data_IF_144623922732
#
_entry.id   IF_144623922732
#
_cell.length_a   1.000
_cell.length_b   1.000
_cell.length_c   1.000
_cell.angle_alpha   90.00
_cell.angle_beta   90.00
_cell.angle_gamma   90.00
#
_symmetry.space_group_name_H-M   'P 1'
#
loop_
_entity.id
_entity.type
_entity.pdbx_description
1 polymer ?
#
# COMPACT_ATOMS: atom_id res chain seq x y z
N UNK A 1 0.29 12.82 31.08
CA UNK A 1 -1.10 13.21 30.29
C UNK A 1 -1.44 12.13 29.33
N UNK A 2 -2.33 10.86 29.45
CA UNK A 2 -2.50 9.81 28.60
C UNK A 2 -3.38 10.71 27.78
N UNK A 3 -2.50 11.18 26.46
CA UNK A 3 -3.10 11.35 25.31
C UNK A 3 -3.82 10.40 24.54
N UNK A 4 -5.31 10.21 24.86
CA UNK A 4 -6.33 9.61 24.16
C UNK A 4 -5.99 9.35 22.45
N UNK A 5 -5.20 8.54 22.42
CA UNK A 5 -4.84 8.81 20.72
C UNK A 5 -6.56 7.44 20.58
N UNK A 6 -7.16 8.20 20.07
CA UNK A 6 -8.30 7.65 19.47
C UNK A 6 -7.88 6.25 18.51
N UNK A 7 -8.03 5.63 18.76
CA UNK A 7 -6.78 4.13 17.54
C UNK A 7 -8.17 4.41 16.21
N UNK A 8 -6.80 4.43 15.60
CA UNK A 8 -7.19 5.02 14.22
C UNK A 8 -7.75 3.63 13.58
N UNK A 9 -9.05 3.89 13.41
CA UNK A 9 -10.14 2.69 12.70
C UNK A 9 -9.01 2.69 11.29
N UNK A 10 -9.16 1.20 11.51
CA UNK A 10 -8.57 0.41 9.47
C UNK A 10 -9.59 -0.64 9.30
N UNK A 11 -11.29 -0.42 9.81
CA UNK A 11 -12.13 -1.42 9.06
C UNK A 11 -12.43 -0.74 7.85
N UNK A 12 -13.10 -2.18 7.22
CA UNK A 12 -13.53 -1.81 5.99
C UNK A 12 -14.82 -0.71 6.00
N UNK A 13 -14.96 -0.04 4.75
CA UNK A 13 -16.01 0.71 4.38
C UNK A 13 -16.67 -0.07 3.36
N UNK A 14 -18.35 0.31 3.21
CA UNK A 14 -19.06 -0.30 2.08
C UNK A 14 -18.82 -0.48 1.12
N UNK A 15 -17.68 0.74 0.45
CA UNK A 15 -17.01 0.24 -0.62
C UNK A 15 -16.29 -0.68 -0.83
N UNK A 16 -16.01 -1.19 -0.07
CA UNK A 16 -14.59 -2.71 -0.22
C UNK A 16 -15.44 -3.80 -1.11
N UNK A 17 -16.59 -3.73 -0.35
CA UNK A 17 -17.93 -4.50 -0.97
C UNK A 17 -19.34 -4.28 -2.36
N UNK A 18 -19.09 -2.83 -2.63
CA UNK A 18 -19.64 -2.57 -3.87
C UNK A 18 -19.13 -3.34 -5.02
N UNK A 19 -20.35 -4.18 -5.36
CA UNK A 19 -20.06 -4.83 -6.65
C UNK A 19 -19.48 -4.09 -7.78
N UNK A 20 -19.78 -3.47 -8.30
CA UNK A 20 -19.04 -2.49 -9.65
C UNK A 20 -17.40 -2.30 -9.15
N UNK A 21 -17.62 -1.47 -7.89
CA UNK A 21 -16.03 -1.32 -7.83
C UNK A 21 -15.68 -2.71 -7.31
N UNK A 22 -15.83 -3.93 -7.19
CA UNK A 22 -14.93 -5.21 -7.25
C UNK A 22 -14.45 -5.36 -8.24
N UNK A 23 -15.48 -5.03 -9.13
CA UNK A 23 -15.00 -5.76 -10.63
C UNK A 23 -14.20 -4.72 -11.45
N UNK A 24 -14.37 -3.37 -11.02
CA UNK A 24 -13.49 -2.38 -11.23
C UNK A 24 -12.11 -2.33 -11.04
N UNK A 25 -11.57 -2.69 -9.50
CA UNK A 25 -10.62 -3.35 -9.30
C UNK A 25 -10.04 -4.61 -9.70
N UNK A 26 -10.62 -5.58 -9.74
CA UNK A 26 -10.44 -6.72 -10.46
C UNK A 26 -10.12 -6.83 -11.68
N UNK A 27 -10.57 -5.61 -12.84
CA UNK A 27 -9.90 -5.39 -13.85
C UNK A 27 -8.79 -5.07 -14.17
N UNK A 28 -8.18 -4.37 -13.11
CA UNK A 28 -6.41 -3.78 -13.14
C UNK A 28 -6.12 -5.02 -12.64
N UNK A 29 -6.61 -6.03 -12.43
CA UNK A 29 -5.38 -6.70 -11.61
C UNK A 29 -4.51 -7.41 -12.74
N UNK A 30 -3.33 -7.98 -12.31
CA UNK A 30 -2.03 -8.49 -12.97
C UNK A 30 -2.16 -9.78 -13.22
N UNK A 31 -1.92 -10.41 -14.42
CA UNK A 31 -1.28 -11.63 -14.59
C UNK A 31 0.00 -11.63 -14.82
N UNK A 32 0.90 -12.40 -13.76
CA UNK A 32 2.39 -12.15 -14.42
C UNK A 32 3.31 -13.20 -15.63
N UNK A 33 1.92 -13.36 -16.10
CA UNK A 33 2.17 -14.18 -17.42
C UNK A 33 1.68 -13.43 -18.95
N UNK A 34 1.11 -12.27 -18.50
CA UNK A 34 0.53 -11.23 -19.66
C UNK A 34 1.77 -10.65 -20.44
N UNK A 35 1.37 -10.79 -21.94
CA UNK A 35 2.46 -10.32 -22.60
C UNK A 35 2.47 -8.58 -22.68
N UNK A 36 1.65 -7.69 -21.59
CA UNK A 36 1.27 -6.52 -21.48
C UNK A 36 2.10 -6.08 -20.36
N UNK A 37 2.87 -7.49 -19.69
CA UNK A 37 3.30 -7.19 -18.10
C UNK A 37 4.11 -5.41 -17.72
N UNK A 38 5.16 -5.63 -18.83
CA UNK A 38 5.72 -4.05 -18.63
C UNK A 38 5.04 -2.74 -18.73
N UNK A 39 3.99 -3.14 -19.51
CA UNK A 39 2.72 -1.55 -19.70
C UNK A 39 2.21 -1.60 -18.57
N UNK A 40 1.86 -3.02 -18.06
CA UNK A 40 0.55 -2.44 -16.33
C UNK A 40 1.83 -2.08 -15.36
N UNK A 41 2.87 -2.85 -15.56
CA UNK A 41 3.93 -2.55 -14.23
C UNK A 41 3.88 -1.10 -14.20
N UNK A 42 4.47 -0.19 -15.21
CA UNK A 42 4.64 1.21 -15.70
C UNK A 42 3.23 2.29 -15.27
N UNK A 43 2.17 1.27 -16.03
CA UNK A 43 0.85 1.89 -15.50
C UNK A 43 1.05 2.06 -14.06
N UNK A 44 0.66 0.86 -13.07
CA UNK A 44 0.97 0.42 -11.61
C UNK A 44 1.47 1.41 -10.79
N UNK A 45 2.85 1.35 -11.49
CA UNK A 45 3.79 2.77 -10.76
C UNK A 45 3.15 4.25 -11.02
N UNK A 46 3.10 4.59 -12.31
CA UNK A 46 2.10 5.95 -12.68
C UNK A 46 0.80 6.08 -11.84
N UNK A 47 -0.07 4.99 -11.77
CA UNK A 47 -1.25 5.50 -10.93
C UNK A 47 -0.74 5.63 -9.57
N UNK A 48 -0.01 5.07 -8.83
CA UNK A 48 0.34 5.02 -7.39
C UNK A 48 1.29 7.02 -7.49
N UNK A 49 1.98 7.38 -8.25
CA UNK A 49 2.45 8.90 -8.47
C UNK A 49 0.94 10.17 -8.18
N UNK A 50 -0.02 9.28 -9.40
CA UNK A 50 -1.48 10.00 -10.07
C UNK A 50 -2.17 10.18 -8.36
N UNK A 51 -2.25 8.97 -7.61
CA UNK A 51 -3.39 9.32 -6.85
C UNK A 51 -2.76 9.99 -5.83
N UNK A 52 -1.02 9.86 -5.16
CA UNK A 52 -0.64 10.58 -4.35
C UNK A 52 -0.78 11.95 -4.52
N UNK A 53 -0.20 12.78 -6.05
CA UNK A 53 -0.68 13.51 -6.49
C UNK A 53 -1.90 14.31 -6.11
N UNK A 54 -2.46 13.96 -6.45
CA UNK A 54 -4.57 14.23 -5.84
C UNK A 54 -4.50 14.20 -4.14
N UNK A 55 -4.14 12.96 -3.29
CA UNK A 55 -4.22 13.17 -2.00
C UNK A 55 -2.80 14.16 -1.74
N UNK A 56 -2.11 15.14 -2.30
CA UNK A 56 -1.61 16.33 -2.11
C UNK A 56 -2.14 17.49 -2.48
N UNK A 57 -2.97 17.14 -3.24
CA UNK A 57 -3.26 18.76 -3.90
C UNK A 57 -4.43 18.98 -2.99
N UNK A 58 -5.50 18.14 -3.05
CA UNK A 58 -7.17 17.96 -2.56
C UNK A 58 -7.33 17.20 -1.20
N UNK A 59 -6.35 16.72 -0.92
CA UNK A 59 -6.72 15.66 0.70
C UNK A 59 -7.56 14.54 0.05
N UNK A 60 -7.69 13.98 -0.67
CA UNK A 60 -8.83 13.02 -0.83
C UNK A 60 -8.95 12.57 -2.27
N UNK A 61 -8.96 11.58 -2.82
CA UNK A 61 -8.92 10.91 -4.02
C UNK A 61 -10.65 11.39 -4.29
N UNK A 62 -11.01 11.26 -5.73
CA UNK A 62 -12.46 11.52 -6.07
C UNK A 62 -12.69 10.67 -7.40
N UNK A 63 -11.32 9.84 -8.21
CA UNK A 63 -11.91 9.32 -9.25
C UNK A 63 -11.48 7.67 -8.69
N UNK A 64 -13.15 7.31 -9.44
CA UNK A 64 -12.67 5.65 -8.51
C UNK A 64 -11.72 4.96 -9.49
N UNK A 65 -11.70 4.85 -10.81
CA UNK A 65 -10.88 4.53 -12.13
C UNK A 65 -9.35 4.53 -11.61
N UNK A 66 -9.34 5.42 -11.14
CA UNK A 66 -7.53 5.96 -10.89
C UNK A 66 -7.23 4.99 -9.03
N UNK A 67 -8.05 4.96 -8.07
CA UNK A 67 -8.23 4.44 -6.96
C UNK A 67 -7.87 2.67 -7.14
N UNK A 68 -9.47 2.64 -8.29
CA UNK A 68 -9.29 1.25 -8.34
C UNK A 68 -7.87 0.28 -9.17
N UNK A 69 -7.44 1.59 -10.28
CA UNK A 69 -6.08 1.23 -10.75
C UNK A 69 -5.30 0.86 -9.85
N UNK A 70 -4.88 1.56 -8.73
CA UNK A 70 -3.78 1.42 -7.61
C UNK A 70 -4.09 0.22 -6.84
N UNK A 71 -5.16 -0.05 -6.84
CA UNK A 71 -5.59 -1.24 -6.08
C UNK A 71 -5.38 -2.53 -6.37
N UNK A 72 -5.92 -2.61 -7.91
CA UNK A 72 -5.73 -4.19 -8.92
C UNK A 72 -4.56 -4.02 -9.32
N UNK A 73 -3.70 -2.92 -9.97
CA UNK A 73 -2.25 -3.02 -9.94
C UNK A 73 -1.17 -3.74 -8.85
N UNK A 74 -1.37 -3.27 -7.52
CA UNK A 74 -0.58 -4.20 -6.62
C UNK A 74 -0.81 -5.82 -6.64
N UNK A 75 -1.66 -5.89 -7.21
CA UNK A 75 -1.24 -7.31 -7.29
C UNK A 75 -0.01 -7.62 -7.56
N UNK A 76 0.50 -7.38 -8.51
CA UNK A 76 1.55 -7.48 -9.07
C UNK A 76 3.04 -6.43 -8.10
N UNK A 77 4.20 -7.64 -8.07
CA UNK A 77 4.97 -7.39 -6.58
C UNK A 77 5.85 -6.05 -7.29
N UNK A 78 6.44 -5.66 -8.23
CA UNK A 78 7.15 -4.75 -8.87
C UNK A 78 6.40 -3.42 -8.29
N UNK A 79 5.08 -3.37 -8.90
CA UNK A 79 4.38 -2.20 -7.98
C UNK A 79 4.01 -2.40 -7.30
N UNK A 80 4.28 -3.48 -6.31
CA UNK A 80 3.73 -3.36 -5.07
C UNK A 80 5.33 -2.47 -4.12
N UNK A 81 6.42 -3.50 -4.84
CA UNK A 81 7.22 -3.07 -4.12
C UNK A 81 8.41 -1.22 -4.06
N UNK A 82 7.74 -1.10 -5.99
CA UNK A 82 7.66 0.30 -6.28
C UNK A 82 7.08 1.26 -4.95
N UNK A 83 5.49 1.00 -4.69
CA UNK A 83 4.81 2.05 -4.18
C UNK A 83 5.03 1.51 -2.88
N UNK A 84 6.10 0.67 -2.24
CA UNK A 84 6.68 0.61 -1.20
C UNK A 84 7.52 1.61 -0.89
N UNK A 85 8.66 1.92 -1.77
CA UNK A 85 9.17 3.16 -1.52
C UNK A 85 9.44 4.54 -2.07
N UNK A 86 8.07 5.00 -2.71
CA UNK A 86 7.42 6.34 -2.98
C UNK A 86 7.50 7.29 -2.25
N UNK A 87 7.58 6.89 -0.70
CA UNK A 87 7.09 8.16 0.19
C UNK A 87 8.57 8.21 0.69
N UNK A 88 8.93 9.78 1.39
CA UNK A 88 9.87 10.07 1.86
C UNK A 88 9.27 11.42 3.44
N UNK A 89 9.98 11.70 3.95
CA UNK A 89 10.09 12.30 4.97
C UNK A 89 9.18 13.74 4.97
N UNK A 90 9.09 14.32 3.44
CA UNK A 90 8.21 15.70 3.32
C UNK A 90 6.96 14.82 2.58
N UNK A 91 6.36 13.61 2.06
CA UNK A 91 5.60 13.30 1.48
C UNK A 91 5.12 11.75 2.43
N UNK A 92 5.33 11.80 3.49
CA UNK A 92 4.59 11.05 4.40
C UNK A 92 3.59 10.64 4.84
N UNK A 93 3.08 12.50 5.25
CA UNK A 93 1.58 12.58 5.74
C UNK A 93 0.90 12.35 4.41
N UNK A 94 0.91 12.64 3.14
CA UNK A 94 0.28 12.26 1.85
C UNK A 94 0.15 10.31 2.11
N UNK A 95 0.87 10.06 1.82
CA UNK A 95 0.88 8.73 1.69
C UNK A 95 0.03 7.78 2.53
N UNK A 96 0.41 8.22 4.13
CA UNK A 96 -0.21 8.24 5.30
C UNK A 96 -1.92 8.30 4.96
N UNK A 97 -2.36 9.33 4.78
CA UNK A 97 -4.02 9.17 4.60
C UNK A 97 -4.40 8.49 2.98
N UNK A 98 -3.30 8.39 1.93
CA UNK A 98 -3.93 7.47 0.99
C UNK A 98 -3.52 6.16 1.24
N UNK A 99 -2.45 6.06 1.88
CA UNK A 99 -2.81 4.25 2.29
C UNK A 99 -3.42 3.52 3.45
N UNK A 100 -4.11 4.69 4.07
CA UNK A 100 -5.31 4.56 4.95
C UNK A 100 -6.43 4.14 4.31
N UNK A 101 -6.97 5.39 3.58
CA UNK A 101 -8.42 5.53 2.96
C UNK A 101 -8.12 4.38 2.04
N UNK A 102 -6.95 3.76 1.22
CA UNK A 102 -7.09 2.67 -0.17
C UNK A 102 -7.32 1.36 1.07
N UNK A 103 -6.49 1.32 2.39
CA UNK A 103 -6.95 0.06 3.06
C UNK A 103 -8.24 0.13 3.48
N UNK A 104 -8.74 0.58 4.00
CA UNK A 104 -10.17 0.84 4.33
C UNK A 104 -11.40 0.41 3.25
N UNK A 105 -11.11 1.04 1.61
CA UNK A 105 -11.67 0.40 0.82
C UNK A 105 -11.49 -0.79 0.00
N UNK A 106 -10.07 -1.52 -0.24
CA UNK A 106 -9.55 -2.49 -0.68
C UNK A 106 -10.36 -3.49 -0.32
N UNK A 107 -10.99 -4.49 -1.19
CA UNK A 107 -11.99 -5.53 -1.73
C UNK A 107 -10.87 -6.61 -0.81
N UNK A 108 -11.92 -7.72 -0.69
CA UNK A 108 -11.61 -8.91 -0.19
C UNK A 108 -10.30 -9.37 -1.58
N UNK A 109 -9.44 -10.30 -1.24
CA UNK A 109 -8.27 -10.58 -2.56
C UNK A 109 -7.46 -8.95 -2.80
N UNK A 110 -7.70 -8.23 -2.41
CA UNK A 110 -6.63 -6.56 -2.52
C UNK A 110 -6.25 -6.53 -1.30
N UNK A 111 -6.54 -6.31 -0.37
CA UNK A 111 -6.38 -6.09 1.25
C UNK A 111 -4.64 -6.38 1.34
N UNK A 112 -4.41 -7.48 1.41
CA UNK A 112 -2.86 -7.91 1.90
C UNK A 112 -1.65 -6.73 1.54
N UNK A 113 -1.81 -6.63 0.34
CA UNK A 113 -0.71 -5.48 -0.66
C UNK A 113 -1.03 -4.28 0.18
N UNK A 114 -2.00 -3.70 0.17
CA UNK A 114 -2.25 -2.27 0.46
C UNK A 114 -1.93 -2.38 2.38
N UNK A 115 -2.46 -3.08 3.06
CA UNK A 115 -2.15 -3.41 4.43
C UNK A 115 -1.08 -3.45 4.72
N UNK A 116 -0.10 -4.19 3.85
CA UNK A 116 1.02 -3.97 4.42
C UNK A 116 1.99 -2.61 4.15
N UNK A 117 1.69 -1.85 2.82
CA UNK A 117 1.98 -0.88 2.83
C UNK A 117 2.03 0.14 4.16
N UNK A 118 0.28 0.05 4.23
CA UNK A 118 0.17 1.23 5.61
C UNK A 118 0.93 0.64 6.94
N UNK A 119 0.90 -1.15 7.11
CA UNK A 119 1.90 -1.14 7.79
C UNK A 119 3.45 -0.78 8.17
N UNK A 120 4.20 -0.69 6.80
CA UNK A 120 5.40 0.23 6.96
C UNK A 120 5.40 1.49 7.22
N UNK A 121 4.22 2.15 7.07
CA UNK A 121 4.39 3.86 7.52
C UNK A 121 3.74 3.50 9.06
N UNK A 122 3.02 2.88 9.62
CA UNK A 122 2.85 2.72 10.96
C UNK A 122 3.89 2.67 11.71
N UNK A 123 4.61 1.74 10.86
CA UNK A 123 6.33 1.28 11.66
C UNK A 123 6.82 2.57 11.81
N UNK A 124 7.50 2.74 11.15
CA UNK A 124 8.47 4.17 10.61
C UNK A 124 7.77 5.11 11.50
N UNK A 125 6.15 5.54 11.58
CA UNK A 125 5.69 6.55 13.20
C UNK A 125 6.45 5.80 14.32
N UNK A 126 6.41 4.77 14.42
CA UNK A 126 7.04 4.01 15.78
C UNK A 126 5.25 3.88 16.14
N UNK A 127 4.37 3.27 15.21
CA UNK A 127 3.23 3.08 16.08
C UNK A 127 3.35 1.00 16.25
N UNK A 128 3.65 0.32 16.43
CA UNK A 128 3.94 -0.82 16.78
C UNK A 128 2.70 -1.74 16.71
N UNK A 129 1.65 -0.99 17.27
CA UNK A 129 0.15 -1.69 17.39
C UNK A 129 -0.41 -1.59 16.33
N UNK A 130 -0.63 -0.16 15.41
CA UNK A 130 -1.07 -0.22 14.26
C UNK A 130 -0.45 -0.93 13.26
N UNK A 131 0.68 -0.84 13.37
CA UNK A 131 1.38 -1.93 11.76
C UNK A 131 1.04 -3.46 12.03
N UNK A 132 1.04 -3.80 13.45
CA UNK A 132 0.75 -5.53 13.38
C UNK A 132 -0.68 -5.37 13.36
N UNK A 133 -1.65 -4.64 13.88
CA UNK A 133 -3.28 -4.76 13.12
C UNK A 133 -3.40 -4.36 11.69
N UNK A 134 -2.36 -4.07 11.15
CA UNK A 134 -2.35 -3.87 9.74
C UNK A 134 -2.03 -5.08 9.17
N UNK A 135 -0.91 -5.66 9.78
CA UNK A 135 -0.49 -6.82 9.30
C UNK A 135 -1.40 -8.34 9.47
N UNK A 136 -2.17 -8.13 10.69
CA UNK A 136 -3.40 -8.79 11.01
C UNK A 136 -3.93 -8.90 9.88
N UNK A 137 -4.53 -7.94 9.37
CA UNK A 137 -5.50 -7.53 8.62
C UNK A 137 -4.63 -8.27 7.04
N UNK A 138 -3.76 -7.55 6.83
CA UNK A 138 -3.33 -8.70 5.47
C UNK A 138 -3.58 -9.72 5.79
N UNK A 139 -2.93 -10.35 6.96
CA UNK A 139 -3.20 -12.22 7.46
C UNK A 139 -4.03 -13.03 7.19
N UNK A 140 -5.51 -11.85 7.01
CA UNK A 140 -6.68 -12.72 7.30
C UNK A 140 -6.76 -12.44 5.90
N UNK A 141 -6.98 -11.44 4.83
CA UNK A 141 -7.05 -11.56 3.40
C UNK A 141 -6.10 -12.46 2.80
N UNK A 142 -5.01 -12.73 2.63
CA UNK A 142 -4.07 -13.73 2.55
C UNK A 142 -2.95 -14.59 3.46
N UNK A 143 -2.99 -15.34 4.03
CA UNK A 143 -2.08 -15.99 5.09
C UNK A 143 -0.98 -16.39 4.58
N UNK A 144 -0.17 -16.55 2.91
CA UNK A 144 0.75 -17.25 3.00
C UNK A 144 1.22 -15.40 2.30
N UNK A 145 0.75 -14.48 2.25
CA UNK A 145 1.66 -13.11 1.44
C UNK A 145 2.88 -13.20 2.20
N UNK A 146 3.77 -13.12 1.21
CA UNK A 146 5.10 -13.17 1.50
C UNK A 146 6.03 -11.32 1.89
N UNK A 147 5.27 -10.95 2.00
CA UNK A 147 5.71 -9.59 2.23
C UNK A 147 5.09 -8.84 3.89
N UNK A 148 3.75 -9.94 4.45
CA UNK A 148 3.26 -9.65 5.62
C UNK A 148 3.67 -10.66 6.63
N UNK A 149 4.72 -11.91 5.77
CA UNK A 149 5.89 -12.80 6.91
C UNK A 149 6.81 -12.01 6.77
N UNK A 150 7.42 -11.00 6.02
CA UNK A 150 8.67 -10.35 6.07
C UNK A 150 8.54 -9.48 6.91
N UNK A 151 7.76 -8.82 6.80
CA UNK A 151 7.43 -7.14 7.90
C UNK A 151 7.37 -7.81 9.46
N UNK A 152 6.74 -8.82 9.59
CA UNK A 152 6.01 -9.80 10.95
C UNK A 152 7.78 -9.80 11.61
N UNK A 153 8.42 -10.77 10.59
CA UNK A 153 9.83 -11.05 11.01
C UNK A 153 10.64 -9.61 11.19
N UNK A 154 10.48 -8.72 10.85
CA UNK A 154 11.66 -7.45 10.64
C UNK A 154 10.82 -6.28 11.69
N UNK A 155 9.34 -6.83 12.23
CA UNK A 155 8.76 -5.79 13.22
C UNK A 155 8.94 -6.43 14.51
N UNK A 156 9.12 -7.91 14.69
CA UNK A 156 9.67 -8.77 15.49
C UNK A 156 10.63 -8.91 16.14
N UNK A 157 11.97 -8.47 14.97
CA UNK A 157 13.41 -8.41 15.14
C UNK A 157 13.58 -7.17 16.57
N UNK A 158 12.45 -6.23 16.48
CA UNK A 158 12.80 -4.54 16.89
C UNK A 158 13.63 -3.87 16.05
N UNK A 159 13.60 -4.33 14.33
CA UNK A 159 14.90 -3.31 13.58
C UNK A 159 14.23 -2.03 13.81
N UNK A 160 15.29 -1.24 14.22
CA UNK A 160 15.19 0.77 14.11
C UNK A 160 14.48 1.07 12.67
N UNK A 161 13.60 1.47 13.43
CA UNK A 161 12.00 2.42 12.13
C UNK A 161 13.09 3.40 11.42
N UNK A 162 14.09 3.86 11.97
CA UNK A 162 14.75 5.16 10.93
C UNK A 162 15.94 4.14 9.80
N UNK A 163 16.65 2.67 10.54
CA UNK A 163 16.90 1.79 9.27
C UNK A 163 15.96 1.14 8.25
N UNK A 164 14.94 0.94 8.64
CA UNK A 164 13.96 0.49 7.74
C UNK A 164 13.44 1.96 6.80
N UNK A 165 13.85 2.73 7.04
CA UNK A 165 13.02 3.77 6.06
C UNK A 165 14.34 3.91 5.22
N UNK A 166 15.46 4.21 5.61
CA UNK A 166 17.18 4.15 4.99
C UNK A 166 16.72 3.11 4.17
N UNK A 167 16.52 2.08 4.25
CA UNK A 167 16.65 0.98 3.19
C UNK A 167 15.82 0.92 2.16
N UNK A 168 14.61 0.87 2.52
CA UNK A 168 13.25 1.58 1.10
C UNK A 168 13.88 2.77 0.38
N UNK A 169 14.59 3.67 0.81
CA UNK A 169 14.80 4.82 0.20
C UNK A 169 16.20 4.32 -0.78
N UNK A 170 16.82 3.46 -0.16
CA UNK A 170 18.00 3.07 -0.80
C UNK A 170 17.53 1.59 -2.24
N UNK A 171 16.46 1.02 -1.81
CA UNK A 171 16.17 0.16 -2.72
C UNK A 171 15.20 0.55 -3.90
N UNK A 172 14.69 1.89 -4.02
CA UNK A 172 13.87 2.55 -4.38
C UNK A 172 13.97 2.95 -5.53
N UNK A 173 15.78 3.23 -5.91
CA UNK A 173 15.69 3.27 -7.83
C UNK A 173 15.78 2.16 -7.94
N UNK A 174 16.67 1.00 -7.59
CA UNK A 174 16.60 -0.34 -8.38
C UNK A 174 14.77 -0.69 -8.65
N UNK A 175 14.39 -0.72 -8.08
CA UNK A 175 12.79 -0.76 -8.12
C UNK A 175 12.08 -0.44 -9.86
N UNK A 176 12.52 1.44 -9.38
CA UNK A 176 11.75 1.83 -10.23
C UNK A 176 13.07 1.65 -11.77
N UNK A 177 13.98 1.82 -11.92
CA UNK A 177 14.87 1.07 -12.45
C UNK A 177 14.16 -0.07 -13.35
N UNK A 178 13.68 -1.17 -12.52
CA UNK A 178 13.45 -2.64 -12.84
C UNK A 178 11.97 -2.41 -13.71
N UNK A 179 11.15 -0.99 -13.52
CA UNK A 179 9.51 -1.22 -14.09
C UNK A 179 10.27 0.14 -15.29
N UNK A 180 11.02 0.96 -15.45
CA UNK A 180 10.74 1.85 -16.62
C UNK A 180 12.35 2.01 -17.15
N UNK A 181 13.14 1.17 -16.97
CA UNK A 181 14.49 0.69 -17.61
C UNK A 181 13.59 -0.35 -19.17
#
# INVERSE_FOLDING_TARGET
MTTDYEELEIASLPLASDKDFVALVTSFSVDPDSPDLSFMQRDGATAVIDLATEFEKYGVASNPDLIARVIGRLSDIQVRDFALGTHNGESFETYWRMWHYLLQIAPVGFVAPVATLFATLAYERSDTPLAYRSLDRASADAPGYSLTILLRRVFGSGWPASAFAAMRIELHPKVTAGIFE
#
